data_IF_269468933296
#
_entry.id   IF_269468933296
#
_cell.length_a   1.000
_cell.length_b   1.000
_cell.length_c   1.000
_cell.angle_alpha   90.00
_cell.angle_beta   90.00
_cell.angle_gamma   90.00
#
_symmetry.space_group_name_H-M   'P 1'
#
loop_
_entity.id
_entity.type
_entity.pdbx_description
1 polymer ?
#
# COMPACT_ATOMS: atom_id res chain seq x y z
N UNK A 1 9.87 2.41 7.20
CA UNK A 1 9.39 3.24 6.04
C UNK A 1 8.56 3.89 5.99
N UNK A 2 8.31 4.89 5.55
CA UNK A 2 6.89 5.88 5.12
C UNK A 2 6.44 5.59 3.74
N UNK A 3 5.04 5.06 3.80
CA UNK A 3 4.10 4.71 2.41
C UNK A 3 4.19 5.60 1.61
N UNK A 4 4.31 6.98 1.99
CA UNK A 4 4.19 8.04 0.86
C UNK A 4 6.13 8.12 0.05
N UNK A 5 6.99 7.45 0.63
CA UNK A 5 8.14 6.85 0.07
C UNK A 5 7.78 5.49 -1.18
N UNK A 6 7.18 4.68 -0.16
CA UNK A 6 6.85 3.83 -1.84
C UNK A 6 6.14 4.35 -2.88
N UNK A 7 4.98 5.08 -2.50
CA UNK A 7 4.26 5.61 -3.60
C UNK A 7 5.08 6.24 -4.37
N UNK A 8 6.32 7.01 -4.28
CA UNK A 8 7.21 7.70 -4.95
C UNK A 8 7.81 6.84 -5.80
N UNK A 9 8.31 5.52 -5.04
CA UNK A 9 9.75 4.81 -5.57
C UNK A 9 8.94 4.07 -7.09
N UNK A 10 7.18 3.40 -7.05
CA UNK A 10 6.73 2.70 -7.47
C UNK A 10 5.84 3.61 -8.30
N UNK A 11 5.29 4.85 -7.96
CA UNK A 11 4.93 5.59 -8.88
C UNK A 11 3.43 5.18 -9.13
N UNK A 12 2.82 4.31 -7.82
CA UNK A 12 1.49 3.96 -7.72
C UNK A 12 1.22 5.11 -6.10
N UNK A 13 -0.52 5.10 -6.03
CA UNK A 13 -1.06 5.70 -5.27
C UNK A 13 -1.46 4.88 -3.83
N UNK A 14 -1.24 5.03 -2.97
CA UNK A 14 -1.07 4.39 -1.47
C UNK A 14 -2.22 5.67 -1.01
N UNK A 15 -3.02 4.69 -0.03
CA UNK A 15 -4.03 5.75 1.14
C UNK A 15 -3.56 4.87 2.46
N UNK A 16 -3.52 5.54 3.33
CA UNK A 16 -3.53 4.79 4.57
C UNK A 16 -5.06 5.00 5.66
N UNK A 17 -5.67 3.98 5.67
CA UNK A 17 -7.01 3.91 6.20
C UNK A 17 -7.15 3.29 7.82
N UNK A 18 -8.30 3.98 8.57
CA UNK A 18 -8.84 2.54 9.57
C UNK A 18 -9.64 1.45 9.68
N UNK A 19 -8.98 0.05 9.43
CA UNK A 19 -10.14 -1.18 9.25
C UNK A 19 -10.04 -1.38 10.73
N UNK A 20 -11.40 -1.47 11.53
CA UNK A 20 -11.48 -2.18 12.99
C UNK A 20 -10.78 -1.02 14.11
N UNK A 21 -10.31 -0.46 13.98
CA UNK A 21 -9.39 0.65 14.74
C UNK A 21 -7.63 0.07 14.40
N UNK A 22 -7.28 -0.70 13.35
CA UNK A 22 -6.23 -0.92 13.18
C UNK A 22 -5.83 -0.63 11.51
N UNK A 23 -4.56 0.40 11.79
CA UNK A 23 -3.52 1.14 10.52
C UNK A 23 -4.12 0.19 9.30
N UNK A 24 -4.80 0.34 8.11
CA UNK A 24 -4.22 -0.46 7.14
C UNK A 24 -3.78 0.85 5.89
N UNK A 25 -3.06 -0.57 4.91
CA UNK A 25 -3.03 0.54 3.73
C UNK A 25 -3.80 0.30 2.30
N UNK A 26 -4.27 0.49 1.41
CA UNK A 26 -5.22 0.70 0.37
C UNK A 26 -4.04 1.06 -0.89
N UNK A 27 -3.84 0.12 -1.65
CA UNK A 27 -3.25 0.30 -3.10
C UNK A 27 -4.14 0.06 -4.15
N UNK A 28 -3.98 1.88 -4.70
CA UNK A 28 -4.94 2.18 -5.87
C UNK A 28 -4.22 1.46 -7.10
N UNK A 29 -5.03 0.22 -7.48
CA UNK A 29 -4.26 -0.33 -9.23
C UNK A 29 -5.44 0.25 -10.11
N UNK A 30 -5.37 -0.06 -11.43
CA UNK A 30 -6.06 0.81 -12.56
C UNK A 30 -8.16 0.30 -12.85
N UNK A 31 -7.88 -1.11 -12.18
CA UNK A 31 -9.00 -1.44 -11.78
C UNK A 31 -9.26 -2.43 -10.79
N UNK A 32 -8.43 -2.02 -9.82
CA UNK A 32 -8.88 -2.88 -8.40
C UNK A 32 -8.21 -2.26 -7.21
N UNK A 33 -8.84 -2.30 -6.01
CA UNK A 33 -8.06 -1.58 -4.65
C UNK A 33 -7.69 -2.77 -3.64
N UNK A 34 -6.06 -2.97 -3.65
CA UNK A 34 -5.37 -3.83 -2.96
C UNK A 34 -5.46 -3.41 -1.60
N UNK A 35 -5.81 -4.03 -0.66
CA UNK A 35 -6.16 -3.94 1.08
C UNK A 35 -4.52 -4.54 1.38
N UNK A 36 -4.00 -3.79 2.35
CA UNK A 36 -2.54 -4.42 3.22
C UNK A 36 -2.83 -3.79 4.59
N UNK A 37 -2.79 -5.10 5.34
CA UNK A 37 -2.61 -4.68 6.84
C UNK A 37 -1.40 -4.11 7.72
N UNK A 38 -0.44 -4.10 6.94
CA UNK A 38 0.82 -4.12 7.21
C UNK A 38 1.61 -2.92 6.42
N UNK A 39 2.76 -2.10 6.65
CA UNK A 39 3.18 -1.96 5.64
C UNK A 39 4.88 -2.28 5.09
N UNK A 40 4.82 -4.00 5.73
CA UNK A 40 5.75 -5.06 4.94
C UNK A 40 5.06 -5.96 4.11
N UNK A 41 3.63 -6.02 4.26
CA UNK A 41 2.63 -6.53 3.29
C UNK A 41 2.89 -5.98 1.91
N UNK A 42 2.67 -4.63 2.28
CA UNK A 42 2.33 -3.60 1.00
C UNK A 42 3.73 -3.52 0.11
N UNK A 43 4.75 -3.57 1.18
CA UNK A 43 6.22 -3.33 0.64
C UNK A 43 6.78 -4.77 -0.11
N UNK A 44 6.38 -5.81 0.53
CA UNK A 44 6.90 -7.36 -0.03
C UNK A 44 6.15 -7.40 -1.62
N UNK A 45 4.72 -6.98 -1.99
CA UNK A 45 3.70 -6.81 -2.85
C UNK A 45 4.42 -5.59 -4.36
N UNK A 46 4.63 -4.76 -3.96
CA UNK A 46 5.54 -3.76 -4.42
C UNK A 46 6.69 -4.43 -4.92
N UNK A 47 7.41 -4.69 -4.26
CA UNK A 47 9.24 -5.56 -4.71
C UNK A 47 8.34 -6.66 -5.42
N UNK A 48 7.20 -7.34 -5.46
CA UNK A 48 7.05 -8.75 -6.45
C UNK A 48 6.68 -8.05 -8.04
N UNK A 49 6.16 -7.31 -7.63
CA UNK A 49 5.08 -7.30 -9.16
C UNK A 49 5.66 -5.88 -9.83
N UNK A 50 6.71 -4.89 -8.93
CA UNK A 50 7.34 -3.83 -9.44
C UNK A 50 8.34 -3.87 -9.54
#
# INVERSE_FOLDING_TARGET
MRYTTLSKKYKVEIDKVRVNGYDAYVLHEANLLLLFYTAEELQQYLEEVY
#
